data_IF_885294743533
#
_entry.id   IF_885294743533
#
_cell.length_a   1.000
_cell.length_b   1.000
_cell.length_c   1.000
_cell.angle_alpha   90.00
_cell.angle_beta   90.00
_cell.angle_gamma   90.00
#
_symmetry.space_group_name_H-M   'P 1'
#
loop_
_entity.id
_entity.type
_entity.pdbx_description
1 polymer ?
#
# COMPACT_ATOMS: atom_id res chain seq x y z
N UNK A 1 8.70 15.28 -9.72
CA UNK A 1 8.23 15.13 -8.88
C UNK A 1 9.35 15.16 -7.74
N UNK A 2 10.68 14.52 -7.98
CA UNK A 2 11.92 14.32 -7.08
C UNK A 2 12.50 16.23 -7.41
N UNK A 3 13.09 16.73 -8.17
CA UNK A 3 13.07 17.65 -8.78
C UNK A 3 12.11 19.02 -7.62
N UNK A 4 11.07 19.09 -8.02
CA UNK A 4 9.94 19.81 -7.03
C UNK A 4 10.46 19.35 -5.54
N UNK A 5 10.55 18.13 -4.92
CA UNK A 5 11.00 17.64 -3.44
C UNK A 5 11.99 18.95 -3.14
N UNK A 6 12.91 18.49 -4.06
CA UNK A 6 14.61 18.58 -3.86
C UNK A 6 14.63 20.12 -3.55
N UNK A 7 13.75 20.92 -4.65
CA UNK A 7 14.04 22.34 -4.96
C UNK A 7 13.37 23.26 -4.58
N UNK A 8 11.90 22.86 -4.57
CA UNK A 8 10.99 23.79 -3.34
C UNK A 8 10.54 23.20 -2.36
N UNK A 9 10.21 24.47 -1.66
CA UNK A 9 9.38 23.93 -0.03
C UNK A 9 7.83 23.68 -0.23
N UNK A 10 7.92 21.97 -0.07
CA UNK A 10 6.70 21.43 -0.24
C UNK A 10 6.04 21.09 1.17
N UNK A 11 4.75 21.40 1.36
CA UNK A 11 4.00 20.87 2.76
C UNK A 11 4.30 19.32 2.24
N UNK A 12 3.68 18.78 1.46
CA UNK A 12 3.51 17.47 1.07
C UNK A 12 3.32 17.19 -0.24
N UNK A 13 3.74 15.56 -0.86
CA UNK A 13 3.46 14.78 -2.08
C UNK A 13 2.49 13.54 -1.68
N UNK A 14 1.62 13.51 -3.01
CA UNK A 14 1.13 12.46 -2.78
C UNK A 14 1.80 11.33 -4.27
N UNK A 15 1.87 10.48 -3.83
CA UNK A 15 2.57 8.91 -4.71
C UNK A 15 1.97 7.83 -4.90
N UNK A 16 2.38 7.07 -5.71
CA UNK A 16 1.85 5.79 -5.88
C UNK A 16 3.05 4.86 -5.21
N UNK A 17 2.42 4.22 -3.89
CA UNK A 17 3.53 3.32 -3.01
C UNK A 17 2.46 1.83 -2.41
N UNK A 18 3.20 0.81 -2.70
CA UNK A 18 2.35 -0.38 -2.09
C UNK A 18 3.62 -1.56 -2.06
N UNK A 19 3.10 -2.80 -1.10
CA UNK A 19 4.20 -3.73 -1.38
C UNK A 19 4.14 -3.98 -2.86
N UNK A 20 4.04 -3.80 -3.71
CA UNK A 20 4.22 -4.01 -5.17
C UNK A 20 5.32 -3.30 -5.80
N UNK A 21 4.48 -2.26 -5.55
CA UNK A 21 4.84 -0.25 -6.63
C UNK A 21 5.94 -0.18 -5.35
N UNK A 22 7.08 -0.38 -5.17
CA UNK A 22 8.40 0.12 -4.23
C UNK A 22 9.06 0.68 -4.51
N UNK A 23 9.29 1.18 -6.88
CA UNK A 23 10.01 2.40 -6.95
C UNK A 23 10.29 3.31 -5.93
N UNK A 24 9.06 3.77 -5.02
CA UNK A 24 9.49 5.00 -4.46
C UNK A 24 10.42 5.32 -3.03
N UNK A 25 10.87 3.85 -2.40
CA UNK A 25 11.78 3.60 -1.83
C UNK A 25 13.28 3.90 -2.35
N UNK A 26 13.59 3.88 -3.92
CA UNK A 26 15.26 4.49 -4.00
C UNK A 26 15.44 5.10 -3.93
N UNK A 27 14.58 6.40 -4.10
CA UNK A 27 15.01 7.67 -3.86
C UNK A 27 13.80 8.87 -3.53
N UNK A 28 12.43 8.46 -4.01
CA UNK A 28 12.02 9.73 -3.60
C UNK A 28 11.58 9.79 -2.26
N UNK A 29 11.22 8.54 -1.68
CA UNK A 29 10.75 8.57 0.02
C UNK A 29 11.97 8.91 1.08
N UNK A 30 13.07 8.58 0.34
CA UNK A 30 14.13 9.34 1.44
C UNK A 30 14.87 10.67 0.93
N UNK A 31 14.19 11.42 -0.07
CA UNK A 31 14.22 12.80 -0.25
C UNK A 31 13.44 13.42 0.44
N UNK A 32 11.99 12.86 0.72
CA UNK A 32 10.73 13.36 1.19
C UNK A 32 11.62 13.46 2.66
N UNK A 33 12.12 12.48 2.97
CA UNK A 33 12.53 12.27 4.60
C UNK A 33 13.36 13.61 5.18
N UNK A 34 14.59 13.67 3.59
CA UNK A 34 15.59 14.34 4.46
C UNK A 34 15.02 15.82 4.12
N UNK A 35 13.86 16.07 3.73
CA UNK A 35 13.27 17.58 3.32
C UNK A 35 12.05 17.33 4.40
N UNK A 36 11.38 16.96 5.07
CA UNK A 36 10.77 17.00 5.85
C UNK A 36 9.25 17.05 5.32
N UNK A 37 9.18 16.62 4.10
CA UNK A 37 7.86 16.31 3.24
C UNK A 37 7.11 15.53 3.46
N UNK A 38 5.68 15.74 3.70
CA UNK A 38 5.00 15.10 3.93
C UNK A 38 4.56 13.67 3.10
N UNK A 39 4.21 12.88 2.76
CA UNK A 39 4.20 11.86 1.73
C UNK A 39 2.49 11.18 2.00
N UNK A 40 1.69 11.37 1.09
CA UNK A 40 0.64 10.82 1.30
C UNK A 40 0.56 9.51 -0.03
N UNK A 41 0.12 8.54 0.48
CA UNK A 41 0.32 7.56 0.06
C UNK A 41 -0.76 7.13 -1.11
N UNK A 42 -0.90 7.09 -2.49
CA UNK A 42 -2.16 7.20 -3.29
C UNK A 42 -2.27 5.07 -3.43
N UNK A 43 -2.77 4.50 -3.81
CA UNK A 43 -3.03 2.99 -4.21
C UNK A 43 -2.26 1.98 -3.81
N UNK A 44 -2.46 1.99 -2.19
CA UNK A 44 -1.60 1.28 -1.32
C UNK A 44 -2.43 -0.27 -1.76
N UNK A 45 -3.57 -0.37 -2.36
CA UNK A 45 -4.01 -1.88 -2.59
C UNK A 45 -4.22 -2.17 -3.91
N UNK A 46 -3.43 -1.31 -4.58
CA UNK A 46 -3.30 -1.40 -6.16
C UNK A 46 -4.82 -1.66 -6.89
N UNK A 47 -5.17 -0.62 -6.32
CA UNK A 47 -7.04 -0.51 -7.20
C UNK A 47 -7.78 -1.83 -6.67
N UNK A 48 -7.45 -2.90 -5.80
CA UNK A 48 -7.59 -4.22 -5.52
C UNK A 48 -7.19 -5.44 -6.18
N UNK A 49 -5.88 -5.00 -7.25
CA UNK A 49 -5.41 -5.95 -7.94
C UNK A 49 -4.59 -7.04 -6.71
N UNK A 50 -4.30 -6.54 -5.82
CA UNK A 50 -3.61 -7.24 -4.37
C UNK A 50 -4.74 -7.92 -3.55
N UNK A 51 -6.05 -7.51 -3.49
CA UNK A 51 -6.73 -8.53 -2.91
C UNK A 51 -6.95 -9.81 -4.27
N UNK A 52 -6.91 -9.32 -5.55
CA UNK A 52 -7.44 -10.43 -6.39
C UNK A 52 -6.47 -11.28 -6.61
N UNK A 53 -5.17 -10.99 -6.05
CA UNK A 53 -3.94 -12.08 -6.42
C UNK A 53 -4.57 -13.00 -4.54
N UNK A 54 -4.97 -12.52 -3.86
CA UNK A 54 -4.94 -13.72 -2.54
C UNK A 54 -6.32 -13.81 -2.17
N UNK A 55 -7.14 -13.87 -3.03
CA UNK A 55 -8.26 -14.22 -2.95
C UNK A 55 -8.95 -14.74 -1.87
N UNK A 56 -8.56 -16.38 -2.51
CA UNK A 56 -8.48 -17.45 -1.62
C UNK A 56 -7.33 -18.29 -0.89
N UNK A 57 -6.49 -16.92 -0.57
CA UNK A 57 -5.20 -17.35 0.14
C UNK A 57 -5.48 -17.31 2.12
N UNK A 58 -5.16 -18.05 2.91
CA UNK A 58 -5.08 -17.49 4.10
C UNK A 58 -4.09 -16.32 3.79
N UNK A 59 -4.12 -15.80 5.53
CA UNK A 59 -3.08 -14.52 5.32
C UNK A 59 -1.83 -15.32 6.28
N UNK A 60 -0.71 -15.12 6.21
CA UNK A 60 0.73 -15.64 6.89
C UNK A 60 0.82 -15.75 8.30
N UNK A 61 1.15 -16.84 8.59
CA UNK A 61 0.79 -17.09 10.19
C UNK A 61 1.68 -15.89 10.93
N UNK A 62 2.67 -15.42 10.20
CA UNK A 62 3.55 -13.96 11.07
C UNK A 62 2.91 -12.73 10.89
N UNK A 63 1.47 -12.75 10.28
CA UNK A 63 0.40 -11.38 10.04
C UNK A 63 0.02 -11.06 11.23
N UNK A 64 0.17 -11.98 12.31
CA UNK A 64 -0.30 -12.17 13.48
C UNK A 64 0.93 -11.24 14.53
N UNK A 65 1.93 -11.59 14.31
CA UNK A 65 3.46 -10.67 15.13
C UNK A 65 3.25 -9.13 14.92
N UNK A 66 2.15 -8.53 14.00
CA UNK A 66 1.94 -7.27 13.96
C UNK A 66 0.15 -7.07 14.24
N UNK A 67 -0.45 -7.83 14.68
CA UNK A 67 -1.60 -7.85 14.81
C UNK A 67 -2.66 -7.45 13.03
N UNK A 68 -2.23 -7.94 12.36
CA UNK A 68 -2.66 -7.89 11.03
C UNK A 68 -4.00 -9.45 11.07
N UNK A 69 -5.29 -9.10 10.92
CA UNK A 69 -6.15 -10.07 10.80
C UNK A 69 -6.94 -10.36 9.07
N UNK A 70 -6.88 -9.17 8.53
CA UNK A 70 -6.99 -9.15 6.92
C UNK A 70 -5.65 -9.08 6.19
N UNK A 71 -5.78 -9.31 4.86
CA UNK A 71 -5.21 -9.31 3.74
C UNK A 71 -5.21 -7.45 3.73
N UNK A 72 -6.30 -6.76 3.93
CA UNK A 72 -6.13 -5.30 3.59
C UNK A 72 -5.23 -4.93 5.26
N UNK A 73 -5.32 -4.78 6.28
CA UNK A 73 -4.51 -4.66 7.07
C UNK A 73 -3.22 -5.22 6.77
N UNK A 74 -3.06 -6.59 6.30
CA UNK A 74 -1.49 -7.07 5.92
C UNK A 74 -0.65 -5.62 4.90
N UNK A 75 -1.06 -5.39 4.19
CA UNK A 75 -1.18 -4.01 2.65
C UNK A 75 -0.79 -2.78 3.85
N UNK A 76 -2.00 -2.37 4.37
CA UNK A 76 -2.18 -1.02 4.51
C UNK A 76 -0.80 -0.73 5.69
N UNK A 77 -0.16 -1.95 6.66
CA UNK A 77 0.80 -1.78 7.72
C UNK A 77 2.25 -1.94 7.05
N UNK A 78 2.05 -2.29 5.95
CA UNK A 78 3.51 -2.55 5.22
C UNK A 78 3.28 -1.30 4.79
N UNK A 79 2.61 -0.29 4.08
CA UNK A 79 2.93 1.13 3.76
C UNK A 79 2.97 2.10 4.99
N UNK A 80 2.11 2.22 6.04
CA UNK A 80 2.49 2.63 7.12
C UNK A 80 3.12 2.56 8.00
N UNK A 81 4.07 1.60 7.50
CA UNK A 81 5.58 1.12 8.64
C UNK A 81 6.75 1.80 7.93
N UNK A 82 6.60 2.66 6.67
CA UNK A 82 7.52 2.99 6.13
C UNK A 82 7.97 4.30 6.95
N UNK A 83 9.12 4.60 7.48
CA UNK A 83 9.41 5.96 8.26
C UNK A 83 9.27 7.78 7.47
N UNK A 84 9.18 7.79 6.14
CA UNK A 84 8.68 8.57 5.67
C UNK A 84 7.41 8.66 5.25
N UNK A 85 6.39 7.77 5.53
CA UNK A 85 5.15 7.38 4.95
C UNK A 85 4.35 8.13 6.60
N UNK A 86 3.69 9.34 5.70
CA UNK A 86 2.99 10.20 6.67
C UNK A 86 0.68 9.21 7.04
N UNK A 87 0.57 9.32 5.69
CA UNK A 87 -0.64 8.53 5.44
C UNK A 87 -1.20 7.84 4.32
N UNK A 88 -1.61 6.61 4.29
CA UNK A 88 -2.47 5.86 3.43
C UNK A 88 -4.10 6.53 3.10
N UNK A 89 -3.96 6.02 1.74
CA UNK A 89 -5.29 6.70 1.00
C UNK A 89 -6.01 5.63 0.68
N UNK A 90 -6.29 4.83 1.39
CA UNK A 90 -7.25 3.69 1.19
C UNK A 90 -8.66 3.82 0.66
N UNK A 91 -9.16 4.21 -0.94
CA UNK A 91 -9.84 4.34 -1.21
C UNK A 91 -11.35 3.37 -1.44
N UNK A 92 -12.31 3.47 -0.53
CA UNK A 92 -13.50 2.17 -0.57
C UNK A 92 -14.48 2.73 -0.72
N UNK A 93 -15.85 1.75 -1.36
CA UNK A 93 -17.75 2.80 -1.38
C UNK A 93 -17.57 1.34 -0.32
N UNK A 94 -17.79 0.59 0.17
CA UNK A 94 -17.67 -0.73 1.11
C UNK A 94 -17.40 -0.09 2.56
N UNK A 95 -18.49 0.38 3.27
CA UNK A 95 -18.40 0.60 4.85
C UNK A 95 -17.86 -0.37 5.58
N UNK A 96 -17.87 -1.32 5.22
CA UNK A 96 -16.94 -3.03 5.52
C UNK A 96 -15.40 -2.51 5.87
N UNK A 97 -15.31 -2.49 4.41
CA UNK A 97 -13.94 -2.30 4.42
C UNK A 97 -13.31 -1.14 4.86
N UNK A 98 -14.06 0.21 5.44
CA UNK A 98 -13.54 1.68 5.95
C UNK A 98 -13.26 0.77 7.41
N UNK A 99 -14.10 0.37 7.95
CA UNK A 99 -13.81 -0.24 9.23
C UNK A 99 -12.60 -1.44 9.28
N UNK A 100 -12.72 -2.21 8.18
CA UNK A 100 -11.59 -2.41 8.40
C UNK A 100 -9.97 -1.86 7.82
N UNK A 101 -9.86 -0.93 6.98
CA UNK A 101 -9.07 -0.37 7.18
C UNK A 101 -8.28 0.50 8.05
N UNK A 102 -9.37 0.99 9.02
CA UNK A 102 -8.99 1.60 10.39
C UNK A 102 -8.44 0.56 11.20
N UNK A 103 -8.50 -0.44 11.23
CA UNK A 103 -7.76 -1.24 11.74
C UNK A 103 -6.12 -1.71 11.36
N UNK A 104 -5.60 -1.50 10.22
CA UNK A 104 -4.61 -1.49 10.51
C UNK A 104 -3.79 -0.20 10.70
N UNK A 105 -4.24 0.80 11.27
CA UNK A 105 -3.60 1.97 12.40
C UNK A 105 -3.59 1.36 13.92
N UNK A 106 -3.55 0.20 14.01
CA UNK A 106 -4.56 -0.36 15.15
C UNK A 106 -3.12 -1.02 15.92
N UNK A 107 -2.36 -1.06 16.95
CA UNK A 107 -1.43 -2.11 17.15
C UNK A 107 0.04 -1.32 16.41
N UNK A 108 1.03 -2.83 16.64
CA UNK A 108 2.04 -2.37 16.14
C UNK A 108 1.93 -2.63 14.71
N UNK A 109 3.31 -1.79 14.32
CA UNK A 109 3.69 -1.60 12.81
C UNK A 109 4.80 -2.59 12.60
N UNK A 110 4.91 -3.46 11.02
CA UNK A 110 6.22 -4.52 10.61
C UNK A 110 7.42 -3.30 10.87
N UNK A 111 8.69 -3.61 11.46
CA UNK A 111 9.79 -3.48 11.66
C UNK A 111 10.37 -3.46 10.06
N UNK A 112 12.01 -2.99 9.95
CA UNK A 112 11.98 -2.95 8.87
C UNK A 112 12.58 -4.48 8.09
N UNK A 113 12.88 -5.47 8.85
CA UNK A 113 13.05 -6.93 8.87
C UNK A 113 11.82 -7.46 8.47
N UNK A 114 10.63 -7.17 9.19
CA UNK A 114 9.46 -7.84 9.08
C UNK A 114 8.64 -7.23 7.72
N UNK A 115 8.67 -6.19 7.44
CA UNK A 115 8.94 -5.43 5.80
C UNK A 115 9.53 -6.20 5.05
N UNK A 116 10.58 -6.54 5.20
CA UNK A 116 11.35 -7.29 3.93
C UNK A 116 10.94 -8.77 3.94
N UNK A 117 10.50 -9.38 4.82
CA UNK A 117 9.57 -10.62 5.26
C UNK A 117 8.37 -10.87 4.09
N UNK A 118 7.49 -9.99 4.91
CA UNK A 118 6.55 -9.34 4.20
C UNK A 118 6.74 -9.32 2.47
N UNK A 119 7.35 -8.88 2.00
CA UNK A 119 7.93 -9.06 0.53
C UNK A 119 8.32 -10.08 -0.21
N UNK A 120 9.15 -10.88 0.30
CA UNK A 120 9.34 -11.50 0.28
C UNK A 120 8.31 -13.10 0.50
N UNK A 121 7.60 -13.07 1.42
CA UNK A 121 6.20 -13.82 1.03
C UNK A 121 5.42 -13.48 0.06
N UNK A 122 4.88 -12.55 -0.14
CA UNK A 122 4.25 -12.01 -1.61
C UNK A 122 4.92 -12.30 -2.68
N UNK A 123 6.47 -12.32 -2.84
CA UNK A 123 7.34 -12.70 -4.22
C UNK A 123 6.76 -14.62 -4.22
N UNK A 124 6.69 -15.22 -3.47
CA UNK A 124 6.76 -16.36 -2.94
C UNK A 124 5.07 -16.52 -4.51
N UNK A 125 4.13 -16.02 -4.53
CA UNK A 125 2.59 -16.26 -4.28
C UNK A 125 2.95 -15.78 -6.09
N UNK A 126 2.60 -16.81 -7.26
CA UNK A 126 2.47 -17.01 -8.36
C UNK A 126 1.32 -15.75 -8.89
N UNK A 127 2.22 -15.32 -9.71
CA UNK A 127 1.65 -13.96 -10.27
C UNK A 127 1.69 -12.48 -9.80
N UNK A 128 2.27 -12.17 -8.38
CA UNK A 128 3.03 -11.32 -7.74
C UNK A 128 3.56 -10.12 -8.92
N UNK A 129 4.60 -10.63 -9.26
CA UNK A 129 5.31 -10.31 -10.61
C UNK A 129 4.71 -9.37 -10.90
N UNK A 130 3.50 -9.51 -11.66
CA UNK A 130 2.54 -9.06 -12.50
C UNK A 130 1.42 -7.99 -12.32
N UNK A 131 1.23 -8.23 -10.82
CA UNK A 131 -0.07 -7.08 -10.67
C UNK A 131 0.01 -6.01 -11.05
N UNK A 132 0.74 -5.34 -11.39
CA UNK A 132 0.76 -3.91 -12.03
C UNK A 132 0.15 -3.87 -13.37
N UNK A 133 0.39 -4.62 -14.08
CA UNK A 133 -0.38 -4.89 -15.64
C UNK A 133 -1.74 -5.82 -16.15
N UNK A 134 -2.27 -5.89 -14.39
CA UNK A 134 -3.72 -6.43 -14.35
C UNK A 134 -4.70 -5.38 -14.50
N UNK A 135 -6.06 -5.33 -14.75
CA UNK A 135 -7.08 -4.14 -14.92
C UNK A 135 -7.13 -3.74 -13.86
N UNK A 136 -7.59 -2.55 -13.61
CA UNK A 136 -8.34 -1.90 -12.21
C UNK A 136 -9.06 -2.48 -11.81
N UNK A 137 -9.36 -2.43 -10.43
CA UNK A 137 -10.79 -3.41 -10.07
C UNK A 137 -11.02 -4.31 -10.43
N UNK A 138 -10.16 -5.61 -10.60
CA UNK A 138 -10.95 -6.95 -11.53
C UNK A 138 -11.70 -7.24 -11.11
N UNK A 139 -12.85 -7.49 -11.87
CA UNK A 139 -14.41 -8.02 -10.96
C UNK A 139 -15.46 -7.18 -11.13
N UNK A 140 -14.75 -5.77 -10.94
CA UNK A 140 -16.03 -4.49 -10.59
C UNK A 140 -16.47 -4.15 -11.52
N UNK A 141 -17.75 -3.92 -11.56
CA UNK A 141 -18.40 -3.18 -12.53
C UNK A 141 -18.99 -1.58 -11.02
N UNK A 142 -18.77 -0.69 -12.27
CA UNK A 142 -19.10 0.97 -11.44
C UNK A 142 -20.17 1.23 -12.76
N UNK A 143 -21.18 1.37 -11.90
CA UNK A 143 -22.44 1.82 -12.82
C UNK A 143 -22.04 3.48 -12.66
N UNK A 144 -22.01 3.95 -14.08
CA UNK A 144 -22.88 5.47 -14.22
C UNK A 144 -21.13 6.12 -14.79
N UNK A 145 -20.69 7.75 -14.40
CA UNK A 145 -19.82 8.52 -13.99
C UNK A 145 -18.48 7.99 -14.55
N UNK A 146 -17.96 6.57 -14.05
CA UNK A 146 -16.62 6.17 -13.91
C UNK A 146 -16.38 5.16 -14.67
N UNK A 147 -15.99 5.55 -15.79
CA UNK A 147 -15.27 4.43 -16.87
C UNK A 147 -13.71 4.60 -16.55
N UNK A 148 -13.40 2.64 -15.99
CA UNK A 148 -12.13 2.47 -15.92
C UNK A 148 -10.70 2.29 -16.95
N UNK A 149 -9.90 2.65 -17.00
CA UNK A 149 -9.22 2.39 -18.32
C UNK A 149 -8.93 0.65 -18.53
#
# INVERSE_FOLDING_TARGET
MEQFVRDADLDFVQIGYSIRNRAAEDRLLPLAADRGTAVLVNMPLEKARLHDLVRDRPLPSFAADFGARTWAQFFLKYVLAHPAVTCALPATTNPDHVDDNLQAMVGALPDQRTRQRMVRHMESIPGFADVLGKPWYPGKKFDGIVTLP
#
